data_IF_209511226829
#
_entry.id   IF_209511226829
#
_cell.length_a   1.000
_cell.length_b   1.000
_cell.length_c   1.000
_cell.angle_alpha   90.00
_cell.angle_beta   90.00
_cell.angle_gamma   90.00
#
_symmetry.space_group_name_H-M   'P 1'
#
loop_
_entity.id
_entity.type
_entity.pdbx_description
1 polymer ?
#
# COMPACT_ATOMS: atom_id res chain seq x y z
N UNK A 1 23.96 -20.70 4.36
CA UNK A 1 24.63 -19.27 4.02
C UNK A 1 24.22 -18.76 2.42
N UNK A 2 24.43 -19.93 1.01
CA UNK A 2 24.05 -19.29 -0.17
C UNK A 2 22.72 -19.32 -0.14
N UNK A 3 21.68 -19.91 0.70
CA UNK A 3 20.05 -19.50 0.72
C UNK A 3 19.38 -18.54 0.97
N UNK A 4 20.00 -18.09 1.94
CA UNK A 4 19.53 -16.88 2.66
C UNK A 4 20.24 -16.14 1.70
N UNK A 5 21.38 -15.98 1.25
CA UNK A 5 21.54 -14.59 0.42
C UNK A 5 20.91 -14.59 -1.35
N UNK A 6 20.18 -15.98 -1.57
CA UNK A 6 19.30 -16.04 -3.00
C UNK A 6 17.62 -14.84 -2.15
N UNK A 7 17.68 -15.54 -1.15
CA UNK A 7 16.28 -15.26 -0.51
C UNK A 7 16.45 -13.57 -0.52
N UNK A 8 17.43 -13.37 0.30
CA UNK A 8 17.70 -11.73 0.41
C UNK A 8 17.72 -11.22 -0.66
N UNK A 9 18.48 -11.68 -1.86
CA UNK A 9 18.85 -11.14 -3.13
C UNK A 9 17.89 -10.91 -3.85
N UNK A 10 16.42 -11.70 -3.81
CA UNK A 10 15.16 -11.84 -4.28
C UNK A 10 14.60 -10.65 -3.78
N UNK A 11 14.27 -10.51 -2.76
CA UNK A 11 13.34 -9.51 -1.34
C UNK A 11 13.73 -8.24 -1.89
N UNK A 12 15.12 -8.27 -1.79
CA UNK A 12 16.18 -6.57 -2.44
C UNK A 12 15.70 -6.49 -3.81
N UNK A 13 15.78 -7.29 -5.07
CA UNK A 13 15.29 -6.70 -6.15
C UNK A 13 13.70 -6.81 -6.09
N UNK A 14 12.84 -7.10 -5.64
CA UNK A 14 11.43 -7.38 -5.74
C UNK A 14 11.36 -6.24 -5.35
N UNK A 15 12.01 -5.75 -3.41
CA UNK A 15 11.14 -4.73 -2.85
C UNK A 15 12.23 -3.08 -3.87
N UNK A 16 13.15 -3.49 -4.57
CA UNK A 16 13.67 -2.39 -4.88
C UNK A 16 12.54 -2.06 -6.10
N UNK A 17 12.19 -3.07 -7.14
CA UNK A 17 11.72 -2.78 -8.08
C UNK A 17 10.41 -1.92 -7.59
N UNK A 18 9.95 -2.69 -6.57
CA UNK A 18 8.26 -1.65 -5.94
C UNK A 18 8.48 -0.73 -5.62
N UNK A 19 9.43 -0.05 -5.11
CA UNK A 19 9.95 1.22 -4.95
C UNK A 19 9.97 2.50 -5.87
N UNK A 20 10.67 1.60 -7.04
CA UNK A 20 10.62 2.39 -8.27
C UNK A 20 9.42 2.56 -8.93
N UNK A 21 8.36 1.05 -9.07
CA UNK A 21 7.07 1.48 -9.33
C UNK A 21 5.95 2.63 -8.78
N UNK A 22 6.12 2.12 -7.67
CA UNK A 22 5.68 3.48 -6.34
C UNK A 22 5.77 4.81 -6.75
N UNK A 23 7.07 4.98 -6.87
CA UNK A 23 7.50 6.10 -7.03
C UNK A 23 7.01 6.87 -8.67
N UNK A 24 7.47 5.99 -9.35
CA UNK A 24 6.69 6.46 -10.88
C UNK A 24 5.13 6.42 -10.92
N UNK A 25 4.28 5.77 -10.12
CA UNK A 25 2.62 6.51 -9.84
C UNK A 25 2.56 7.70 -8.56
N UNK A 26 3.62 7.94 -8.28
CA UNK A 26 3.34 8.87 -6.81
C UNK A 26 3.57 10.44 -7.35
N UNK A 27 4.19 10.77 -8.41
CA UNK A 27 3.86 12.20 -9.15
C UNK A 27 2.55 12.28 -9.44
N UNK A 28 2.24 11.25 -10.64
CA UNK A 28 0.67 11.56 -11.35
C UNK A 28 -0.30 11.67 -10.03
N UNK A 29 0.11 10.66 -9.28
CA UNK A 29 -1.29 10.76 -8.17
C UNK A 29 -1.01 12.03 -7.28
N UNK A 30 -0.16 12.75 -7.19
CA UNK A 30 -0.08 13.89 -6.28
C UNK A 30 -0.93 14.94 -6.68
N UNK A 31 -0.69 14.87 -8.17
CA UNK A 31 -0.81 16.00 -9.08
C UNK A 31 -2.06 15.95 -9.44
N UNK A 32 -2.88 14.48 -9.40
CA UNK A 32 -4.35 14.46 -9.69
C UNK A 32 -5.11 14.50 -7.94
N UNK A 33 -4.41 14.23 -6.91
CA UNK A 33 -4.86 14.72 -5.54
C UNK A 33 -4.92 16.05 -5.37
N UNK A 34 -3.98 16.52 -5.20
CA UNK A 34 -3.60 17.75 -5.14
C UNK A 34 -3.86 19.07 -5.23
N UNK A 35 -3.40 19.26 -7.04
CA UNK A 35 -3.30 20.42 -7.60
C UNK A 35 -4.97 20.32 -8.41
N UNK A 36 -5.23 18.60 -9.01
CA UNK A 36 -6.20 18.37 -9.81
C UNK A 36 -7.82 18.38 -8.91
N UNK A 37 -7.45 18.42 -8.05
CA UNK A 37 -8.49 17.96 -7.02
C UNK A 37 -9.94 16.85 -7.18
N UNK A 38 -9.53 16.32 -8.55
CA UNK A 38 -10.39 15.16 -9.00
C UNK A 38 -11.12 13.99 -8.59
N UNK A 39 -11.12 13.67 -7.74
CA UNK A 39 -11.60 12.97 -6.94
C UNK A 39 -10.75 12.35 -5.21
N UNK A 40 -11.54 11.82 -4.53
CA UNK A 40 -10.92 11.81 -3.31
C UNK A 40 -10.17 10.28 -3.26
N UNK A 41 -10.27 9.78 -4.31
CA UNK A 41 -9.49 8.25 -4.99
C UNK A 41 -8.28 8.51 -4.99
N UNK A 42 -7.71 9.70 -5.73
CA UNK A 42 -6.39 10.02 -5.75
C UNK A 42 -5.62 10.20 -4.18
N UNK A 43 -6.69 11.10 -3.53
CA UNK A 43 -6.28 11.57 -2.00
C UNK A 43 -5.97 9.95 -1.28
N UNK A 44 -6.60 9.30 -1.86
CA UNK A 44 -6.54 7.05 -1.30
C UNK A 44 -5.64 7.12 -1.26
N UNK A 45 -5.52 6.85 -2.47
CA UNK A 45 -4.13 6.65 -3.42
C UNK A 45 -2.91 7.11 -2.65
N UNK A 46 -2.78 8.15 -2.59
CA UNK A 46 -1.81 8.86 -1.88
C UNK A 46 -1.03 7.99 -0.78
N UNK A 47 -1.94 8.23 -0.05
CA UNK A 47 -1.82 8.10 1.21
C UNK A 47 -1.29 6.41 1.59
N UNK A 48 -1.67 5.22 0.77
CA UNK A 48 -1.47 4.07 0.50
C UNK A 48 -0.13 4.06 -0.27
N UNK A 49 0.54 4.88 -1.03
CA UNK A 49 1.80 5.12 -2.16
C UNK A 49 2.72 5.38 -0.49
N UNK A 50 2.54 6.26 0.17
CA UNK A 50 3.29 6.35 1.48
C UNK A 50 3.65 4.89 2.24
N UNK A 51 2.68 4.43 2.53
CA UNK A 51 2.21 3.31 3.59
C UNK A 51 3.38 2.50 2.84
N UNK A 52 3.01 1.82 1.29
CA UNK A 52 3.68 1.38 0.44
C UNK A 52 5.21 1.44 0.56
N UNK A 53 5.81 2.96 0.52
CA UNK A 53 7.26 3.11 0.54
C UNK A 53 7.58 3.22 2.27
N UNK A 54 6.87 3.29 2.84
CA UNK A 54 7.44 3.16 4.40
C UNK A 54 8.12 1.83 4.72
N UNK A 55 7.35 0.89 4.15
CA UNK A 55 7.32 -0.84 4.71
C UNK A 55 8.07 -1.31 3.15
N UNK A 56 8.05 -0.84 2.43
CA UNK A 56 8.97 -1.16 1.38
C UNK A 56 10.32 -0.91 1.56
N UNK A 57 10.93 0.17 1.96
CA UNK A 57 11.89 1.28 2.62
C UNK A 57 12.61 0.12 3.66
N UNK A 58 12.00 -0.30 4.83
CA UNK A 58 12.23 -1.55 5.77
C UNK A 58 12.71 -2.90 4.96
N UNK A 59 11.78 -2.90 4.13
CA UNK A 59 12.10 -4.28 3.76
C UNK A 59 13.35 -4.63 2.38
N UNK A 60 13.76 -3.43 2.02
CA UNK A 60 14.57 -3.25 0.86
C UNK A 60 15.70 -3.16 1.73
N UNK A 61 16.12 -1.97 2.59
CA UNK A 61 17.25 -1.44 2.87
C UNK A 61 18.12 -2.28 4.19
N UNK A 62 16.54 -2.26 5.17
CA UNK A 62 16.75 -2.79 6.40
C UNK A 62 16.60 -4.78 6.52
N UNK A 63 15.96 -5.06 6.03
CA UNK A 63 15.54 -6.67 5.82
C UNK A 63 16.82 -7.03 4.38
N UNK A 64 16.10 -6.83 3.74
CA UNK A 64 17.00 -7.71 2.51
C UNK A 64 18.27 -7.57 2.53
N UNK A 65 19.23 -6.32 2.61
CA UNK A 65 20.38 -5.96 2.92
C UNK A 65 20.80 -7.00 4.05
N UNK A 66 20.10 -6.98 5.45
CA UNK A 66 20.53 -7.79 6.79
C UNK A 66 20.73 -9.07 6.49
N UNK A 67 19.74 -9.87 5.38
CA UNK A 67 19.72 -11.33 5.09
C UNK A 67 20.95 -11.92 4.61
N UNK A 68 20.78 -10.45 2.95
CA UNK A 68 22.15 -10.40 2.47
C UNK A 68 23.48 -10.65 2.91
N UNK A 69 24.12 -10.03 4.25
CA UNK A 69 24.85 -9.71 4.49
C UNK A 69 25.26 -10.59 6.01
N UNK A 70 24.32 -11.50 6.09
CA UNK A 70 24.11 -12.05 7.58
C UNK A 70 24.28 -11.47 8.76
N UNK A 71 23.71 -10.52 8.84
CA UNK A 71 24.42 -9.49 9.80
C UNK A 71 23.34 -8.13 9.95
N UNK A 72 22.90 -7.72 11.12
CA UNK A 72 22.33 -6.31 11.26
C UNK A 72 23.03 -5.18 10.35
N UNK A 73 22.57 -5.09 9.22
CA UNK A 73 23.97 -4.15 8.10
C UNK A 73 23.61 -2.43 8.84
N UNK A 74 21.98 -2.06 9.25
CA UNK A 74 22.24 -0.70 9.52
C UNK A 74 22.02 -0.61 11.07
N UNK A 75 21.35 -1.66 11.71
CA UNK A 75 20.95 -1.23 12.69
C UNK A 75 22.15 -1.76 13.64
N UNK A 76 23.45 -2.46 13.05
CA UNK A 76 24.41 -3.38 13.97
C UNK A 76 24.22 -4.39 14.76
N UNK A 77 22.90 -4.62 15.61
CA UNK A 77 22.35 -5.68 16.48
C UNK A 77 20.90 -5.80 16.10
N UNK A 78 20.76 -6.57 16.54
CA UNK A 78 19.54 -7.61 17.22
C UNK A 78 18.21 -6.34 17.15
N UNK A 79 18.65 -6.11 18.28
CA UNK A 79 17.72 -5.19 19.59
C UNK A 79 18.75 -3.59 19.80
N UNK A 80 18.03 -2.86 19.49
CA UNK A 80 19.05 -1.56 19.63
C UNK A 80 17.86 -0.51 19.38
N UNK A 81 17.66 0.89 19.72
CA UNK A 81 16.93 1.96 19.48
C UNK A 81 16.72 1.70 17.90
N UNK A 82 17.96 1.56 16.82
CA UNK A 82 17.60 1.99 15.80
C UNK A 82 16.36 0.81 14.62
N UNK A 83 16.58 -0.28 15.25
CA UNK A 83 16.02 -1.63 15.11
C UNK A 83 14.73 -1.47 15.38
N UNK A 84 14.39 -0.99 16.68
CA UNK A 84 12.66 -0.37 17.26
C UNK A 84 12.60 0.21 16.47
N UNK A 85 13.27 1.70 15.86
CA UNK A 85 13.03 2.56 15.38
C UNK A 85 12.13 2.25 13.82
N UNK A 86 12.77 1.07 12.94
CA UNK A 86 12.51 0.63 11.90
C UNK A 86 11.58 0.08 12.09
N UNK A 87 11.36 -1.17 13.19
CA UNK A 87 9.76 -1.46 13.38
C UNK A 87 8.75 -0.36 13.66
N UNK A 88 9.10 0.42 14.09
CA UNK A 88 8.01 1.67 14.14
C UNK A 88 7.53 2.17 12.80
N UNK A 89 8.86 2.22 11.59
CA UNK A 89 8.88 2.65 10.55
C UNK A 89 7.27 1.78 9.35
N UNK A 90 7.63 0.24 9.94
CA UNK A 90 7.00 -0.71 9.41
C UNK A 90 5.66 -0.46 9.71
N UNK A 91 5.57 -0.92 11.33
CA UNK A 91 4.38 -0.42 11.94
C UNK A 91 3.26 0.45 11.32
N UNK A 92 3.59 1.88 11.26
CA UNK A 92 2.97 2.71 10.82
C UNK A 92 2.50 2.78 9.60
N UNK A 93 3.33 2.17 8.45
CA UNK A 93 3.15 1.66 6.99
C UNK A 93 1.83 0.25 7.42
N UNK A 94 2.25 -0.35 8.00
CA UNK A 94 1.23 -1.53 8.08
C UNK A 94 -0.20 -1.18 8.45
N UNK A 95 -0.22 -0.47 9.85
CA UNK A 95 -1.50 0.37 10.18
C UNK A 95 -1.95 1.32 9.23
N UNK A 96 -1.45 2.01 8.34
CA UNK A 96 -2.11 2.64 7.81
C UNK A 96 -2.64 2.30 6.44
N UNK A 97 -1.92 0.94 5.79
CA UNK A 97 -2.28 0.03 4.45
C UNK A 97 -3.91 -0.63 5.47
N UNK A 98 -3.95 -1.01 6.44
CA UNK A 98 -4.93 -1.59 7.42
C UNK A 98 -6.11 -0.47 7.08
N UNK A 99 -6.02 0.45 8.03
CA UNK A 99 -6.95 1.66 7.84
C UNK A 99 -7.90 1.99 6.66
N UNK A 100 -6.59 2.12 5.89
CA UNK A 100 -7.14 2.78 4.05
C UNK A 100 -7.73 1.56 3.50
N UNK A 101 -7.64 0.52 3.70
CA UNK A 101 -8.52 -0.86 3.43
C UNK A 101 -10.35 -0.17 3.36
N UNK A 102 -10.79 -0.05 4.65
CA UNK A 102 -12.03 -0.11 4.43
C UNK A 102 -12.33 1.35 4.85
N UNK A 103 -11.09 2.85 4.23
CA UNK A 103 -11.80 3.74 3.35
C UNK A 103 -11.84 3.69 2.18
N UNK A 104 -11.50 3.03 1.59
CA UNK A 104 -11.34 2.90 -0.06
C UNK A 104 -12.57 1.89 -0.02
N UNK A 105 -13.22 1.12 0.46
CA UNK A 105 -13.96 0.20 0.93
C UNK A 105 -15.62 0.52 0.91
N UNK A 106 -15.49 1.58 1.76
CA UNK A 106 -16.38 2.62 2.54
C UNK A 106 -16.62 3.24 1.45
N UNK A 107 -15.76 4.41 0.68
CA UNK A 107 -16.19 5.16 -0.26
C UNK A 107 -16.61 4.81 -1.39
N UNK A 108 -16.72 3.51 -1.74
CA UNK A 108 -16.97 2.48 -3.06
C UNK A 108 -18.71 2.54 -2.38
N UNK A 109 -18.98 2.06 -1.37
CA UNK A 109 -20.21 1.50 -0.63
C UNK A 109 -20.63 2.78 -0.91
N UNK A 110 -20.52 3.87 -0.17
CA UNK A 110 -20.84 5.17 -0.31
C UNK A 110 -21.50 6.01 -1.60
N UNK A 111 -19.97 5.73 -2.77
CA UNK A 111 -20.67 6.64 -3.88
C UNK A 111 -21.54 5.58 -4.89
N UNK A 112 -21.20 4.62 -5.03
CA UNK A 112 -21.86 2.87 -5.60
C UNK A 112 -23.20 3.09 -4.97
N UNK A 113 -23.27 2.28 -4.22
CA UNK A 113 -24.57 1.79 -3.39
C UNK A 113 -25.07 2.42 -2.76
N UNK A 114 -24.65 4.07 -2.03
CA UNK A 114 -25.86 4.37 -1.58
C UNK A 114 -26.08 6.23 -2.04
N UNK A 115 -24.91 6.19 -3.83
CA UNK A 115 -25.21 7.24 -4.51
C UNK A 115 -25.11 8.36 -3.74
N UNK A 116 -24.21 8.60 -2.87
CA UNK A 116 -24.09 9.91 -2.04
C UNK A 116 -22.56 10.22 -2.31
N UNK A 117 -21.98 10.93 -3.35
CA UNK A 117 -20.57 11.74 -3.98
C UNK A 117 -20.50 12.75 -2.62
N UNK A 118 -21.53 13.05 -1.91
CA UNK A 118 -20.96 14.29 -1.16
C UNK A 118 -20.27 13.98 0.11
N UNK A 119 -20.07 12.66 0.62
CA UNK A 119 -19.78 12.46 1.95
C UNK A 119 -18.21 12.43 1.61
N UNK A 120 -17.59 12.03 0.25
CA UNK A 120 -16.19 11.77 0.40
C UNK A 120 -15.67 13.02 -0.32
N UNK A 121 -15.78 14.22 0.08
CA UNK A 121 -15.17 15.74 -0.81
C UNK A 121 -13.91 15.49 0.20
N UNK A 122 -12.79 15.93 -0.98
CA UNK A 122 -11.41 16.22 -1.14
C UNK A 122 -10.86 16.86 0.51
N UNK A 123 -11.66 18.20 1.55
CA UNK A 123 -11.73 18.18 2.64
C UNK A 123 -11.53 17.59 3.56
N UNK A 124 -13.32 16.65 3.92
CA UNK A 124 -13.75 15.60 4.43
C UNK A 124 -12.52 14.37 4.35
N UNK A 125 -11.75 14.18 3.20
CA UNK A 125 -10.99 13.00 3.44
C UNK A 125 -9.74 13.52 3.89
N UNK A 126 -9.14 14.46 3.86
CA UNK A 126 -8.19 15.06 4.12
C UNK A 126 -8.20 14.75 5.86
N UNK A 127 -9.52 16.06 6.38
CA UNK A 127 -10.01 15.34 7.79
C UNK A 127 -9.68 13.97 8.26
N UNK A 128 -10.39 12.82 7.62
CA UNK A 128 -9.96 11.43 7.85
C UNK A 128 -8.45 11.02 7.82
N UNK A 129 -7.78 11.21 6.44
CA UNK A 129 -6.67 11.05 7.15
C UNK A 129 -5.89 11.77 7.81
N UNK A 130 -5.77 12.45 8.67
CA UNK A 130 -4.94 13.43 9.89
C UNK A 130 -5.87 12.29 10.52
N UNK A 131 -6.79 12.03 11.25
CA UNK A 131 -7.18 11.68 12.17
C UNK A 131 -6.41 9.72 11.99
N UNK A 132 -6.15 9.42 10.87
CA UNK A 132 -6.09 8.09 10.75
C UNK A 132 -4.17 7.80 10.65
N UNK A 133 -3.40 9.11 10.51
CA UNK A 133 -2.15 9.11 10.90
C UNK A 133 -1.84 9.32 11.97
N UNK A 134 -2.64 9.91 13.01
CA UNK A 134 -2.72 10.25 14.46
C UNK A 134 -2.56 8.86 14.96
N UNK A 135 -3.62 8.06 14.69
CA UNK A 135 -4.01 7.00 15.27
C UNK A 135 -3.34 5.80 14.85
N UNK A 136 -2.34 5.81 13.64
CA UNK A 136 -1.49 4.72 13.38
C UNK A 136 -0.16 5.35 13.92
N UNK A 137 0.19 6.07 14.13
CA UNK A 137 1.61 6.80 14.58
C UNK A 137 1.45 5.98 16.18
N UNK A 138 0.09 6.72 16.85
CA UNK A 138 -0.02 6.62 18.14
C UNK A 138 0.10 4.91 18.42
N UNK A 139 -0.40 4.12 17.40
CA UNK A 139 -0.73 2.49 17.51
C UNK A 139 0.43 2.18 17.38
N UNK A 140 1.45 2.10 16.63
CA UNK A 140 2.93 1.61 15.85
C UNK A 140 3.70 2.68 17.39
N UNK A 141 3.42 3.97 18.01
CA UNK A 141 4.32 4.02 19.34
C UNK A 141 3.98 3.17 20.83
N UNK A 142 2.78 2.79 20.72
CA UNK A 142 2.15 1.94 21.64
C UNK A 142 3.22 0.37 21.72
N UNK A 143 3.08 -0.28 20.38
CA UNK A 143 3.85 -1.42 19.77
C UNK A 143 4.85 -1.38 20.14
N UNK A 144 5.94 -0.13 20.04
CA UNK A 144 7.21 -0.23 19.73
C UNK A 144 8.09 0.39 20.80
N UNK A 145 7.12 1.19 21.93
CA UNK A 145 7.72 1.98 22.98
C UNK A 145 7.46 2.02 24.20
N UNK A 146 6.02 1.93 24.50
CA UNK A 146 5.08 2.00 25.43
C UNK A 146 4.95 0.70 26.04
N UNK A 147 4.24 -0.41 25.30
CA UNK A 147 3.60 -1.68 25.86
C UNK A 147 5.00 -2.06 26.39
N UNK A 148 5.04 -3.27 27.44
CA UNK A 148 6.33 -4.28 27.98
C UNK A 148 6.47 -5.12 27.39
N UNK A 149 5.81 -5.67 26.37
CA UNK A 149 5.85 -6.68 25.16
C UNK A 149 4.73 -6.64 24.16
N UNK A 150 5.28 -6.78 23.32
CA UNK A 150 6.52 -7.12 22.42
C UNK A 150 6.91 -5.93 21.36
N UNK A 151 8.04 -5.71 21.54
CA UNK A 151 8.55 -4.93 19.94
C UNK A 151 8.49 -5.81 18.77
N UNK A 152 8.20 -5.29 17.76
CA UNK A 152 8.29 -6.12 16.51
C UNK A 152 10.01 -5.56 15.69
N UNK A 153 10.60 -6.82 15.42
CA UNK A 153 11.79 -6.59 14.96
C UNK A 153 11.87 -6.97 13.73
N UNK A 154 12.80 -6.99 12.79
CA UNK A 154 13.43 -7.77 11.35
C UNK A 154 14.22 -8.68 11.90
N UNK A 155 14.19 -9.75 11.61
CA UNK A 155 15.33 -10.57 12.41
C UNK A 155 15.36 -11.86 11.04
N UNK A 156 17.31 -11.72 10.76
CA UNK A 156 17.62 -12.54 10.36
C UNK A 156 18.00 -14.37 10.58
N UNK A 157 17.53 -14.40 11.24
CA UNK A 157 17.88 -15.94 11.84
C UNK A 157 16.59 -16.67 11.31
N UNK A 158 15.27 -15.56 11.52
CA UNK A 158 13.74 -16.36 10.88
C UNK A 158 13.80 -15.76 9.11
N UNK A 159 14.88 -14.79 9.29
CA UNK A 159 14.60 -14.36 7.81
C UNK A 159 13.05 -12.96 7.40
N UNK A 160 12.87 -12.95 8.46
CA UNK A 160 10.91 -12.13 8.86
C UNK A 160 11.09 -11.13 9.56
N UNK A 161 9.70 -10.58 9.73
CA UNK A 161 9.39 -9.93 10.69
C UNK A 161 8.82 -10.86 12.10
N UNK A 162 9.35 -10.63 13.51
CA UNK A 162 8.61 -11.04 14.49
C UNK A 162 8.73 -9.96 15.76
N UNK A 163 7.41 -10.34 16.46
CA UNK A 163 7.15 -10.00 18.34
C UNK A 163 8.38 -10.62 19.00
N UNK A 164 9.57 -9.70 19.81
CA UNK A 164 9.82 -10.22 20.65
C UNK A 164 9.44 -11.02 21.70
N UNK A 165 9.18 -12.01 21.94
CA UNK A 165 7.98 -12.17 23.35
C UNK A 165 9.06 -12.49 24.39
N UNK A 166 8.92 -12.39 25.32
CA UNK A 166 9.20 -12.02 26.69
C UNK A 166 8.46 -13.25 27.57
N UNK A 167 9.20 -14.47 27.91
CA UNK A 167 8.88 -15.04 28.38
C UNK A 167 7.99 -14.97 30.02
N UNK A 168 6.81 -15.45 29.89
CA UNK A 168 5.74 -15.31 31.09
C UNK A 168 5.03 -13.83 30.89
N UNK A 169 5.70 -12.79 29.69
CA UNK A 169 4.77 -11.54 29.44
C UNK A 169 3.35 -11.75 28.36
N UNK A 170 2.37 -11.47 28.19
CA UNK A 170 1.46 -11.80 27.48
C UNK A 170 1.80 -10.55 26.28
N UNK A 171 1.34 -10.75 24.50
CA UNK A 171 1.86 -10.13 23.57
C UNK A 171 0.56 -8.71 23.50
N UNK A 172 0.29 -7.97 23.85
CA UNK A 172 -0.63 -6.90 24.12
C UNK A 172 -0.33 -6.41 22.16
N UNK A 173 0.58 -6.07 22.17
CA UNK A 173 1.08 -5.66 20.65
C UNK A 173 0.36 -6.63 20.04
N UNK A 174 0.73 -7.98 19.73
CA UNK A 174 0.07 -9.15 18.71
C UNK A 174 -1.45 -8.92 18.92
N UNK A 175 -2.00 -8.63 20.12
CA UNK A 175 -3.01 -8.35 20.41
C UNK A 175 -4.15 -7.28 18.98
N UNK A 176 -3.46 -6.41 19.58
CA UNK A 176 -3.71 -4.55 19.27
C UNK A 176 -3.07 -4.96 17.42
N UNK A 177 -1.97 -5.43 17.00
CA UNK A 177 -2.10 -6.00 15.23
C UNK A 177 -3.13 -7.10 14.96
N UNK A 178 -3.70 -7.54 15.44
CA UNK A 178 -4.87 -8.71 15.50
C UNK A 178 -5.86 -8.30 15.08
N UNK A 179 -6.42 -7.27 16.11
CA UNK A 179 -7.70 -6.06 16.32
C UNK A 179 -7.33 -5.40 15.29
N UNK A 180 -6.65 -4.63 14.76
CA UNK A 180 -6.60 -3.88 13.40
C UNK A 180 -7.09 -4.79 12.54
N UNK A 181 -6.12 -6.04 12.10
CA UNK A 181 -6.51 -6.70 11.06
C UNK A 181 -7.72 -7.69 10.83
N UNK A 182 -8.06 -7.70 11.76
CA UNK A 182 -9.87 -8.53 11.69
C UNK A 182 -10.54 -7.59 11.83
N UNK A 183 -10.84 -6.39 12.17
CA UNK A 183 -11.79 -5.22 12.02
C UNK A 183 -11.80 -4.61 10.83
N UNK A 184 -10.65 -4.26 10.12
CA UNK A 184 -10.34 -3.88 8.99
C UNK A 184 -10.75 -4.77 7.95
N UNK A 185 -10.17 -6.06 7.78
CA UNK A 185 -10.47 -6.78 6.97
C UNK A 185 -11.95 -7.16 7.07
N UNK A 186 -13.01 -7.57 8.27
CA UNK A 186 -14.28 -7.51 8.54
C UNK A 186 -15.18 -6.57 7.75
N UNK A 187 -14.70 -5.35 8.36
CA UNK A 187 -15.43 -3.88 7.74
C UNK A 187 -15.02 -3.78 5.89
N UNK A 188 -14.04 -4.35 5.58
CA UNK A 188 -13.54 -4.19 3.73
C UNK A 188 -14.33 -5.04 3.17
N UNK A 189 -14.87 -6.31 3.60
CA UNK A 189 -15.03 -7.16 3.10
C UNK A 189 -16.52 -7.09 3.16
N UNK A 190 -17.68 -6.91 4.57
CA UNK A 190 -18.29 -6.31 4.05
C UNK A 190 -18.87 -5.54 3.35
N UNK A 191 -18.26 -4.24 2.92
CA UNK A 191 -18.16 -3.50 1.94
C UNK A 191 -18.38 -3.67 0.57
N UNK A 192 -17.39 -4.89 0.50
CA UNK A 192 -17.22 -5.24 -0.88
C UNK A 192 -18.23 -6.46 -1.96
N UNK A 193 -18.41 -6.90 -0.76
CA UNK A 193 -19.66 -8.03 -1.06
C UNK A 193 -21.08 -7.06 -1.25
N UNK A 194 -21.22 -6.00 -0.27
CA UNK A 194 -22.47 -5.32 -0.40
C UNK A 194 -22.00 -4.49 -1.83
N UNK A 195 -21.26 -4.33 -2.30
CA UNK A 195 -20.86 -3.20 -3.86
C UNK A 195 -20.57 -4.35 -4.54
N UNK A 196 -20.38 -5.43 -4.26
CA UNK A 196 -20.26 -6.56 -5.60
C UNK A 196 -22.11 -6.83 -5.91
N UNK A 197 -22.60 -7.14 -4.50
CA UNK A 197 -24.50 -7.20 -4.87
C UNK A 197 -24.82 -6.74 -5.61
N UNK A 198 -24.81 -5.12 -5.33
CA UNK A 198 -25.41 -4.17 -6.12
C UNK A 198 -24.87 -3.93 -7.12
N UNK A 199 -23.83 -4.29 -7.65
CA UNK A 199 -23.56 -4.61 -9.14
C UNK A 199 -24.32 -5.49 -10.02
N UNK A 200 -24.15 -6.61 -9.26
CA UNK A 200 -24.24 -7.88 -9.87
C UNK A 200 -26.39 -7.67 -10.06
N UNK A 201 -26.83 -7.31 -9.38
CA UNK A 201 -28.25 -7.04 -9.06
C UNK A 201 -28.39 -5.92 -9.89
N UNK A 202 -27.97 -5.07 -10.21
CA UNK A 202 -27.71 -3.86 -11.59
C UNK A 202 -27.61 -4.42 -12.93
N UNK A 203 -26.43 -5.36 -12.76
CA UNK A 203 -26.83 -5.54 -14.13
C UNK A 203 -27.71 -6.91 -14.60
N UNK A 204 -28.60 -7.04 -13.61
CA UNK A 204 -29.66 -7.90 -14.24
C UNK A 204 -31.19 -7.19 -14.81
N UNK A 205 -30.86 -5.93 -14.66
CA UNK A 205 -31.76 -4.92 -14.97
C UNK A 205 -31.29 -4.02 -16.35
N UNK A 206 -32.44 -3.99 -17.48
CA UNK A 206 -31.87 -3.72 -18.81
C UNK A 206 -30.81 -2.40 -19.26
N UNK A 207 -30.07 -2.57 -20.11
CA UNK A 207 -29.17 -1.90 -20.73
C UNK A 207 -29.29 -0.91 -21.46
N UNK A 208 -29.13 0.05 -20.74
CA UNK A 208 -28.63 1.54 -21.36
C UNK A 208 -26.92 1.70 -21.09
N UNK A 209 -26.81 1.29 -22.57
CA UNK A 209 -25.02 1.32 -23.34
C UNK A 209 -24.19 2.10 -22.28
N UNK A 210 -24.64 3.63 -21.98
CA UNK A 210 -23.60 4.53 -21.68
C UNK A 210 -23.75 3.70 -19.90
N UNK A 211 -24.96 3.53 -19.24
CA UNK A 211 -24.98 2.93 -17.82
C UNK A 211 -23.37 1.54 -17.77
N UNK A 212 -24.14 0.78 -19.22
CA UNK A 212 -23.38 -0.25 -19.03
C UNK A 212 -21.58 -0.18 -19.20
N UNK A 213 -20.89 0.99 -19.94
CA UNK A 213 -19.37 1.25 -19.98
C UNK A 213 -19.39 1.68 -18.23
N UNK A 214 -20.11 2.50 -18.08
CA UNK A 214 -20.05 2.99 -16.32
C UNK A 214 -19.90 2.38 -15.21
N UNK A 215 -20.38 0.94 -15.34
CA UNK A 215 -20.79 -0.42 -14.69
C UNK A 215 -19.60 -1.30 -14.69
N UNK A 216 -18.87 -1.34 -16.21
CA UNK A 216 -18.04 -1.76 -16.44
C UNK A 216 -16.75 -1.61 -15.66
N UNK A 217 -16.93 -0.57 -16.12
CA UNK A 217 -15.70 0.45 -15.11
C UNK A 217 -15.62 0.48 -13.78
N UNK A 218 -16.59 0.68 -13.11
CA UNK A 218 -16.70 0.42 -11.46
C UNK A 218 -16.23 -1.33 -11.31
N UNK A 219 -16.65 -2.14 -11.81
CA UNK A 219 -16.42 -4.22 -11.90
C UNK A 219 -15.03 -3.85 -12.03
N UNK A 220 -14.26 -3.48 -12.98
CA UNK A 220 -12.83 -2.97 -13.03
C UNK A 220 -12.37 -2.32 -11.77
N UNK A 221 -12.48 -1.36 -11.13
CA UNK A 221 -12.31 -1.04 -9.90
C UNK A 221 -12.24 -2.01 -8.79
N UNK A 222 -13.75 -2.58 -8.45
CA UNK A 222 -13.88 -3.88 -7.29
C UNK A 222 -12.92 -4.59 -7.52
N UNK A 223 -12.86 -5.21 -8.67
CA UNK A 223 -11.88 -6.47 -9.20
C UNK A 223 -10.83 -5.82 -8.53
N UNK A 224 -10.16 -5.08 -8.88
CA UNK A 224 -8.79 -3.98 -8.12
C UNK A 224 -8.69 -4.07 -7.03
N UNK A 225 -9.27 -4.14 -6.20
CA UNK A 225 -9.59 -3.17 -4.99
C UNK A 225 -9.54 -4.59 -3.78
N UNK A 226 -10.68 -5.70 -4.82
CA UNK A 226 -10.64 -7.04 -4.08
C UNK A 226 -8.51 -7.76 -4.24
N UNK A 227 -8.26 -7.65 -5.04
CA UNK A 227 -6.87 -8.32 -5.63
C UNK A 227 -6.49 -7.70 -4.56
N UNK A 228 -5.88 -6.56 -4.17
CA UNK A 228 -4.82 -5.52 -3.09
C UNK A 228 -5.55 -6.08 -1.80
N UNK A 229 -7.09 -6.68 -1.42
CA UNK A 229 -7.03 -6.94 -0.28
C UNK A 229 -6.88 -8.53 0.42
N UNK A 230 -6.90 -9.43 -0.99
CA UNK A 230 -6.16 -10.82 -1.43
C UNK A 230 -5.11 -11.03 -0.32
N UNK A 231 -3.97 -10.00 -0.95
CA UNK A 231 -3.12 -9.96 -0.74
C UNK A 231 -2.51 -9.62 0.98
N UNK A 232 -2.95 -8.21 1.93
CA UNK A 232 -2.98 -7.65 2.64
C UNK A 232 -3.72 -9.07 3.32
N UNK A 233 -5.05 -9.60 3.42
CA UNK A 233 -5.20 -10.51 3.86
C UNK A 233 -4.58 -12.10 4.17
N UNK A 234 -3.85 -12.73 2.99
CA UNK A 234 -3.22 -13.35 2.90
C UNK A 234 -1.80 -12.97 3.69
N UNK A 235 -1.12 -12.10 3.85
CA UNK A 235 0.23 -11.43 4.66
C UNK A 235 -0.12 -11.57 6.11
N UNK A 236 -1.20 -10.88 6.12
CA UNK A 236 -1.52 -11.26 8.01
C UNK A 236 -1.89 -12.23 8.80
N UNK A 237 -3.05 -13.05 8.11
CA UNK A 237 -3.12 -14.77 8.13
C UNK A 237 -1.95 -15.38 8.25
N UNK A 238 -1.09 -15.34 6.86
CA UNK A 238 0.30 -15.87 7.45
C UNK A 238 1.32 -15.72 8.71
N UNK A 239 1.46 -14.10 8.69
CA UNK A 239 1.93 -13.88 9.77
C UNK A 239 1.40 -14.42 11.31
N UNK A 240 0.04 -14.45 11.56
CA UNK A 240 -0.53 -15.13 12.43
C UNK A 240 0.04 -16.47 12.41
N UNK A 241 -0.63 -17.33 11.66
CA UNK A 241 -0.48 -19.05 11.47
C UNK A 241 0.78 -19.64 11.71
N UNK A 242 1.78 -18.73 10.55
CA UNK A 242 3.45 -19.98 10.40
C UNK A 242 3.48 -20.09 12.31
N UNK A 243 4.23 -19.71 12.95
CA UNK A 243 4.24 -19.38 14.37
C UNK A 243 3.54 -21.10 14.91
N UNK A 244 2.56 -21.21 14.59
CA UNK A 244 1.73 -22.64 14.82
C UNK A 244 1.64 -23.70 14.05
N UNK A 245 1.88 -23.82 12.71
CA UNK A 245 2.46 -24.27 11.60
C UNK A 245 3.74 -25.08 11.13
N UNK A 246 4.88 -24.17 11.15
CA UNK A 246 5.89 -23.97 11.00
C UNK A 246 7.34 -24.27 12.09
N UNK A 247 7.55 -26.21 11.97
CA UNK A 247 8.58 -26.30 12.64
C UNK A 247 9.54 -25.28 13.10
N UNK A 248 10.34 -25.14 14.61
CA UNK A 248 11.75 -24.19 14.90
C UNK A 248 12.37 -24.58 14.07
N UNK A 249 12.89 -25.79 13.49
CA UNK A 249 13.56 -26.33 12.70
C UNK A 249 13.94 -25.90 10.81
N UNK A 250 12.54 -24.82 10.58
CA UNK A 250 12.51 -24.48 9.18
C UNK A 250 12.25 -23.26 9.36
N UNK A 251 13.01 -22.38 9.80
CA UNK A 251 12.64 -20.65 9.82
C UNK A 251 12.63 -20.21 8.25
N UNK A 252 13.24 -20.73 7.50
CA UNK A 252 13.09 -20.29 6.30
C UNK A 252 11.61 -20.11 5.39
N UNK A 253 10.75 -20.41 5.86
CA UNK A 253 8.85 -20.68 5.79
C UNK A 253 8.51 -19.29 5.82
N UNK A 254 9.48 -18.37 6.85
CA UNK A 254 9.14 -17.16 7.57
C UNK A 254 9.34 -16.14 6.80
N UNK A 255 10.51 -15.96 5.61
CA UNK A 255 10.78 -15.61 4.92
C UNK A 255 9.34 -15.28 3.69
N UNK A 256 8.48 -16.27 3.66
CA UNK A 256 7.09 -15.79 2.81
C UNK A 256 6.77 -14.75 3.17
N UNK A 257 6.22 -14.20 4.43
CA UNK A 257 5.47 -13.04 4.97
C UNK A 257 6.11 -11.97 4.31
N UNK A 258 7.98 -11.54 4.20
CA UNK A 258 8.38 -10.27 3.54
C UNK A 258 7.88 -10.08 2.19
N UNK A 259 8.00 -11.38 1.84
CA UNK A 259 7.84 -11.99 0.19
C UNK A 259 6.53 -11.11 -0.18
N UNK A 260 5.44 -11.84 0.74
CA UNK A 260 3.71 -11.38 0.50
C UNK A 260 3.63 -10.30 0.64
N UNK A 261 4.33 -9.28 1.88
CA UNK A 261 4.51 -7.82 2.21
C UNK A 261 4.74 -6.89 0.81
N UNK A 262 5.73 -6.98 0.56
CA UNK A 262 6.43 -6.85 -0.64
C UNK A 262 5.39 -7.03 -2.05
N UNK A 263 5.23 -8.06 -2.63
CA UNK A 263 3.37 -7.95 -3.43
C UNK A 263 2.58 -7.21 -3.19
N UNK A 264 2.03 -7.32 -1.37
CA UNK A 264 0.99 -6.61 -1.36
C UNK A 264 1.32 -5.04 -1.72
N UNK A 265 2.80 -4.11 -1.65
CA UNK A 265 3.23 -2.87 -1.55
C UNK A 265 3.18 -2.64 -2.86
N UNK A 266 3.46 -3.45 -3.85
CA UNK A 266 3.77 -3.48 -5.14
C UNK A 266 2.42 -3.90 -6.15
N UNK A 267 1.45 -4.13 -5.54
CA UNK A 267 0.09 -4.54 -6.13
C UNK A 267 -0.50 -3.10 -6.39
N UNK A 268 -0.77 -2.33 -5.77
CA UNK A 268 -1.10 -0.77 -5.55
C UNK A 268 -0.96 -0.27 -6.72
N UNK A 269 0.45 -0.48 -7.43
CA UNK A 269 0.93 0.40 -7.83
C UNK A 269 1.05 -0.23 -9.52
N UNK A 270 1.54 -1.58 -9.14
CA UNK A 270 0.83 -2.42 -10.57
C UNK A 270 -0.25 -2.05 -11.23
N UNK A 271 -1.39 -1.75 -10.19
CA UNK A 271 -3.01 -2.07 -11.06
C UNK A 271 -2.99 -0.35 -11.06
N UNK A 272 -2.66 0.65 -10.77
CA UNK A 272 -2.95 1.58 -11.10
C UNK A 272 -1.95 2.01 -12.73
N UNK A 273 -0.80 1.21 -12.41
CA UNK A 273 -0.46 1.56 -13.93
C UNK A 273 -0.58 0.70 -14.72
N UNK A 274 -1.44 -0.72 -15.03
CA UNK A 274 -2.20 -1.33 -16.13
C UNK A 274 -3.74 -0.92 -15.82
N UNK A 275 -4.61 -0.46 -15.34
CA UNK A 275 -5.71 -0.20 -15.38
C UNK A 275 -6.11 1.61 -15.58
N UNK A 276 -5.49 2.41 -14.28
CA UNK A 276 -5.76 3.44 -14.56
C UNK A 276 -5.32 4.55 -16.23
N UNK A 277 -6.23 4.37 -16.63
CA UNK A 277 -5.81 5.61 -18.52
C UNK A 277 -5.57 6.71 -18.25
N UNK A 278 -6.03 7.13 -17.30
CA UNK A 278 -5.71 8.66 -16.91
C UNK A 278 -4.43 9.14 -16.49
N UNK A 279 -4.01 7.91 -15.63
CA UNK A 279 -2.67 7.56 -14.92
C UNK A 279 -1.74 7.58 -16.02
N UNK A 280 -1.98 6.35 -16.96
CA UNK A 280 -1.41 5.84 -18.17
C UNK A 280 -0.81 7.40 -19.20
N UNK A 281 -2.11 7.86 -19.82
CA UNK A 281 -1.73 9.22 -20.23
C UNK A 281 -1.08 10.42 -19.81
N UNK A 282 -0.71 10.52 -18.50
CA UNK A 282 -0.35 11.45 -17.70
C UNK A 282 1.08 11.27 -17.45
N UNK A 283 1.37 9.89 -17.36
CA UNK A 283 2.87 9.45 -17.41
C UNK A 283 3.33 9.59 -19.30
N UNK A 284 2.79 9.25 -19.93
CA UNK A 284 2.88 9.41 -21.59
C UNK A 284 3.22 10.88 -21.66
N UNK A 285 2.66 11.74 -21.23
CA UNK A 285 2.90 12.99 -21.68
C UNK A 285 3.83 13.51 -20.81
N UNK A 286 4.42 13.21 -19.62
CA UNK A 286 5.49 13.48 -18.97
C UNK A 286 6.76 13.11 -19.81
N UNK A 287 6.60 11.62 -20.23
CA UNK A 287 7.93 11.25 -21.27
C UNK A 287 7.72 11.77 -22.87
N UNK A 288 6.39 11.93 -23.28
CA UNK A 288 6.83 13.12 -24.43
C UNK A 288 7.37 14.15 -24.50
N UNK A 289 6.58 14.92 -23.46
CA UNK A 289 7.33 16.40 -23.29
C UNK A 289 8.46 16.99 -23.21
N UNK A 290 9.33 15.46 -22.71
CA UNK A 290 10.76 16.06 -23.10
C UNK A 290 11.34 15.82 -24.17
N UNK A 291 11.09 14.69 -25.16
CA UNK A 291 11.10 15.13 -26.53
C UNK A 291 10.85 16.04 -27.00
N UNK A 292 10.03 17.09 -26.99
CA UNK A 292 9.66 18.02 -27.71
C UNK A 292 9.76 19.73 -27.49
N UNK A 293 10.66 19.70 -26.48
CA UNK A 293 11.65 20.86 -26.21
C UNK A 293 12.78 21.24 -26.43
N UNK A 294 13.50 20.01 -27.96
CA UNK A 294 14.73 20.30 -28.74
C UNK A 294 14.22 21.14 -29.93
N UNK A 295 13.28 21.11 -30.35
CA UNK A 295 12.84 21.52 -32.26
C UNK A 295 11.82 23.04 -31.79
N UNK A 296 11.08 23.73 -31.09
CA UNK A 296 10.49 24.63 -31.38
C UNK A 296 11.13 26.07 -30.99
N UNK A 297 12.44 25.86 -30.74
CA UNK A 297 13.02 27.56 -30.58
C UNK A 297 14.01 27.54 -31.88
N UNK A 298 13.62 27.18 -32.72
CA UNK A 298 13.92 27.98 -34.38
C UNK A 298 13.50 27.97 -35.18
N UNK A 299 12.40 29.43 -35.14
CA UNK A 299 11.08 29.44 -36.19
C UNK A 299 10.68 31.32 -35.84
N UNK A 300 11.78 31.70 -35.75
CA UNK A 300 11.27 33.19 -36.61
C UNK A 300 11.47 33.70 -37.95
N UNK A 301 10.43 33.89 -38.51
CA UNK A 301 9.96 35.08 -38.83
C UNK A 301 8.58 35.59 -39.26
N UNK A 302 8.08 36.69 -38.55
CA UNK A 302 7.37 38.32 -39.10
C UNK A 302 6.54 37.73 -40.15
N UNK A 303 5.07 39.38 -40.45
CA UNK A 303 4.82 39.68 -41.53
C UNK A 303 3.21 39.69 -41.42
N UNK A 304 2.73 40.52 -41.37
CA UNK A 304 2.28 41.71 -41.96
C UNK A 304 0.57 42.27 -41.54
N UNK A 305 0.17 42.82 -41.09
CA UNK A 305 -0.11 43.90 -41.48
C UNK A 305 -1.46 43.95 -42.70
N UNK A 306 -2.70 44.14 -42.26
CA UNK A 306 -3.58 44.90 -43.37
C UNK A 306 -4.63 44.61 -42.57
N UNK A 307 -5.24 45.82 -41.97
CA UNK A 307 -6.14 46.80 -42.73
C UNK A 307 -7.73 46.36 -43.02
N UNK A 308 -8.66 46.18 -41.79
CA UNK A 308 -9.76 47.41 -42.57
C UNK A 308 -10.89 47.40 -41.24
#
# INVERSE_FOLDING_TARGET
>A
MLLNWHIGLACFCLSFVSICLNLLIFIPVFRFAFFGKKSSIYLIAFFNIISDLLQLFVACFHSSLSIIFGRYVLTGARINNLSVFFGWIHMNGWFMESLVQPVMALNRFVVITLNKNNIFTFQRTIFIFIILITLTSFSAACIQYFLPCCVLIVDIDIMSYMFLSIEGVHSYSNDILLVYDVFCTSISTFCYVSVFIYIRNANRNVEDSVQSNKRKQEARYLFQFVFISIFYVAVWILFQILPYIVPADQPIWFSSVPFLVTLNCSSNSVIYLMYNTELQKSLKSCFCRKNGQSVESIVHPTRTLSTQ
#
